data_IF_018412736269
#
_entry.id   IF_018412736269
#
_cell.length_a   1.000
_cell.length_b   1.000
_cell.length_c   1.000
_cell.angle_alpha   90.00
_cell.angle_beta   90.00
_cell.angle_gamma   90.00
#
_symmetry.space_group_name_H-M   'P 1'
#
loop_
_entity.id
_entity.type
_entity.pdbx_description
1 polymer ?
#
# COMPACT_ATOMS: atom_id res chain seq x y z
N UNK A 1 25.12 53.67 18.65
CA UNK A 1 23.61 53.09 19.06
C UNK A 1 22.59 53.44 18.51
N UNK A 2 22.04 52.54 17.64
CA UNK A 2 21.32 51.09 18.44
C UNK A 2 20.70 50.30 16.88
N UNK A 3 20.66 49.20 16.92
CA UNK A 3 21.12 47.72 17.53
C UNK A 3 20.80 46.52 17.14
N UNK A 4 22.11 46.16 16.90
CA UNK A 4 21.58 44.48 16.61
C UNK A 4 20.69 43.93 17.12
N UNK A 5 19.83 43.12 16.10
CA UNK A 5 18.95 42.52 16.91
C UNK A 5 19.28 40.61 17.05
N UNK A 6 20.19 40.84 17.65
CA UNK A 6 20.41 39.47 17.83
C UNK A 6 19.62 38.26 18.34
N UNK A 7 18.83 37.84 17.85
CA UNK A 7 17.73 37.03 18.37
C UNK A 7 17.97 35.61 18.25
N UNK A 8 17.67 35.07 19.99
CA UNK A 8 17.99 33.58 20.02
C UNK A 8 17.69 32.76 18.94
N UNK A 9 19.07 32.09 18.43
CA UNK A 9 18.69 31.11 17.28
C UNK A 9 17.41 29.68 17.57
N UNK A 10 16.91 30.13 16.39
CA UNK A 10 15.49 29.00 16.06
C UNK A 10 16.55 27.64 16.37
N UNK A 11 15.97 26.75 17.11
CA UNK A 11 16.85 25.15 17.29
C UNK A 11 15.48 24.61 16.60
N UNK A 12 15.97 24.23 15.29
CA UNK A 12 15.22 22.82 14.44
C UNK A 12 15.42 21.83 14.93
N UNK A 13 14.32 20.74 15.33
CA UNK A 13 14.11 19.62 15.15
C UNK A 13 13.93 19.03 14.27
N UNK A 14 14.17 17.96 13.62
CA UNK A 14 14.08 17.13 12.63
C UNK A 14 14.21 15.57 13.39
N UNK A 15 13.82 15.15 11.78
CA UNK A 15 13.54 13.59 12.24
C UNK A 15 14.83 12.65 12.17
N UNK A 16 15.56 12.06 13.19
CA UNK A 16 16.66 11.29 12.88
C UNK A 16 16.34 10.19 11.65
N UNK A 17 17.57 10.52 11.23
CA UNK A 17 17.86 9.77 9.96
C UNK A 17 18.48 8.54 10.23
N UNK A 18 19.31 8.19 10.87
CA UNK A 18 19.68 7.01 11.34
C UNK A 18 18.69 5.73 11.51
N UNK A 19 17.48 6.08 12.30
CA UNK A 19 16.77 5.05 12.88
C UNK A 19 15.85 4.42 10.78
N UNK A 20 15.82 2.83 10.83
CA UNK A 20 15.21 2.56 9.51
C UNK A 20 14.16 2.05 10.05
N UNK A 21 13.16 2.14 9.12
CA UNK A 21 11.82 1.75 8.86
C UNK A 21 11.59 0.90 7.34
N UNK A 22 10.92 -0.37 7.49
CA UNK A 22 11.27 -1.80 6.75
C UNK A 22 9.86 -1.94 5.92
N UNK A 23 9.77 -1.49 4.84
CA UNK A 23 8.23 -2.14 3.79
C UNK A 23 8.42 -3.05 3.44
N UNK A 24 7.39 -3.93 3.08
CA UNK A 24 8.01 -4.82 2.55
C UNK A 24 6.42 -5.61 1.69
N UNK A 25 6.56 -6.17 0.35
CA UNK A 25 5.04 -6.34 -0.61
C UNK A 25 5.49 -7.73 -0.35
N UNK A 26 4.72 -8.72 -0.26
CA UNK A 26 4.79 -10.16 -0.52
C UNK A 26 3.38 -10.83 -1.72
N UNK A 27 4.41 -11.17 -2.44
CA UNK A 27 3.44 -11.99 -3.72
C UNK A 27 3.92 -13.37 -3.80
N UNK A 28 3.03 -13.97 -4.76
CA UNK A 28 3.23 -15.69 -4.69
C UNK A 28 5.03 -15.74 -5.57
N UNK A 29 5.40 -15.25 -6.16
CA UNK A 29 6.61 -15.36 -6.74
C UNK A 29 7.49 -14.22 -6.56
N UNK A 30 7.63 -13.25 -5.78
CA UNK A 30 8.55 -12.33 -5.15
C UNK A 30 8.16 -11.92 -3.77
N UNK A 31 9.04 -11.00 -3.52
CA UNK A 31 8.68 -10.19 -1.97
C UNK A 31 9.27 -8.95 -3.19
N UNK A 32 8.79 -7.50 -2.51
CA UNK A 32 9.91 -6.31 -2.88
C UNK A 32 9.97 -6.05 -0.96
N UNK A 33 10.73 -5.35 -0.88
CA UNK A 33 10.86 -4.44 0.45
C UNK A 33 12.03 -3.52 0.17
N UNK A 34 11.95 -2.42 1.16
CA UNK A 34 12.47 -1.11 1.08
C UNK A 34 12.89 -1.10 2.43
N UNK A 35 13.97 -0.07 2.60
CA UNK A 35 14.91 0.11 4.03
C UNK A 35 14.45 1.66 4.08
N UNK A 36 13.67 2.78 4.65
CA UNK A 36 13.69 3.90 4.92
C UNK A 36 13.83 4.56 5.83
N UNK A 37 14.60 5.86 6.40
CA UNK A 37 14.53 6.55 7.17
C UNK A 37 13.37 7.12 7.41
N UNK A 38 13.14 7.87 8.66
CA UNK A 38 11.50 8.60 9.32
C UNK A 38 11.44 9.44 8.51
N UNK A 39 12.27 9.93 7.69
CA UNK A 39 12.03 11.52 6.38
C UNK A 39 11.01 10.44 5.03
N UNK A 40 10.54 9.07 5.10
CA UNK A 40 10.79 8.55 4.35
C UNK A 40 11.71 8.75 3.32
N UNK A 41 12.89 8.61 3.15
CA UNK A 41 14.24 8.90 2.13
C UNK A 41 14.35 7.02 1.98
N UNK A 42 14.45 6.68 0.83
CA UNK A 42 14.63 4.96 0.41
C UNK A 42 16.43 5.35 0.47
N UNK A 43 17.05 4.30 1.32
CA UNK A 43 18.19 4.15 1.48
C UNK A 43 18.92 2.86 1.20
N UNK A 44 17.85 1.56 0.85
CA UNK A 44 18.14 0.73 0.05
C UNK A 44 16.70 -0.09 -0.43
N UNK A 45 16.50 -0.55 -1.63
CA UNK A 45 15.38 -1.25 -1.91
C UNK A 45 16.01 -2.96 -2.95
N UNK A 46 15.17 -4.04 -2.60
CA UNK A 46 15.37 -4.93 -3.35
C UNK A 46 14.06 -6.00 -3.53
N UNK A 47 13.80 -6.21 -5.39
CA UNK A 47 12.89 -7.69 -5.21
C UNK A 47 13.72 -8.54 -5.17
N UNK A 48 13.12 -9.55 -4.47
CA UNK A 48 13.69 -10.72 -4.80
C UNK A 48 12.42 -12.25 -5.10
N UNK A 49 13.05 -12.91 -6.30
CA UNK A 49 11.93 -14.07 -6.56
C UNK A 49 12.28 -15.37 -5.36
N UNK A 50 10.85 -15.99 -5.27
CA UNK A 50 10.85 -16.56 -4.23
C UNK A 50 11.12 -17.79 -5.48
N UNK A 51 11.55 -19.24 -4.61
CA UNK A 51 10.88 -20.31 -4.50
C UNK A 51 10.05 -20.58 -4.57
N UNK A 52 9.09 -21.37 -5.10
CA UNK A 52 8.13 -21.90 -4.78
C UNK A 52 7.62 -22.58 -3.59
N UNK A 53 6.48 -22.55 -2.92
CA UNK A 53 5.95 -22.32 -1.75
C UNK A 53 4.36 -22.69 -1.53
N UNK A 54 4.30 -23.48 -0.97
CA UNK A 54 2.60 -23.93 -0.48
C UNK A 54 1.94 -23.72 1.00
N UNK A 55 2.83 -23.29 1.35
CA UNK A 55 2.80 -22.87 3.20
C UNK A 55 2.79 -21.48 3.67
N UNK A 56 2.72 -21.01 4.78
CA UNK A 56 3.04 -19.85 5.43
C UNK A 56 4.92 -20.43 6.38
N UNK A 57 5.19 -21.76 6.41
CA UNK A 57 6.17 -21.48 7.43
C UNK A 57 7.45 -21.61 6.38
N UNK A 58 7.16 -22.18 4.81
CA UNK A 58 7.92 -22.52 3.72
C UNK A 58 8.08 -20.89 3.45
N UNK A 59 7.69 -19.59 3.64
CA UNK A 59 7.28 -18.28 3.12
C UNK A 59 7.81 -17.60 4.33
N UNK A 60 8.28 -18.18 5.57
CA UNK A 60 8.86 -17.51 6.84
C UNK A 60 10.27 -18.27 6.73
N UNK A 61 10.24 -18.96 5.72
CA UNK A 61 11.77 -19.58 5.61
C UNK A 61 12.41 -19.05 4.82
N UNK A 62 12.05 -18.49 3.61
CA UNK A 62 12.65 -17.76 2.61
C UNK A 62 12.71 -16.05 3.21
N UNK A 63 12.07 -15.85 3.93
CA UNK A 63 11.99 -14.29 4.26
C UNK A 63 13.01 -14.12 5.15
N UNK A 64 13.41 -15.16 6.01
CA UNK A 64 14.05 -15.27 7.58
C UNK A 64 15.08 -15.23 6.44
N UNK A 65 15.28 -16.24 5.50
CA UNK A 65 17.06 -16.11 5.01
C UNK A 65 17.42 -14.71 4.00
N UNK A 66 16.52 -13.99 3.14
CA UNK A 66 16.99 -13.12 3.02
C UNK A 66 17.13 -11.48 3.96
N UNK A 67 15.96 -11.54 4.83
CA UNK A 67 16.16 -10.62 5.96
C UNK A 67 17.19 -10.42 6.90
N UNK A 68 17.27 -11.59 7.00
CA UNK A 68 18.34 -11.56 8.35
C UNK A 68 19.97 -11.16 7.48
N UNK A 69 19.84 -10.57 6.20
CA UNK A 69 21.11 -9.83 5.24
C UNK A 69 20.96 -8.79 6.18
N UNK A 70 19.96 -7.94 6.41
CA UNK A 70 19.74 -6.62 6.72
C UNK A 70 20.39 -6.08 8.05
N UNK A 71 21.90 -5.74 7.81
CA UNK A 71 22.78 -5.73 9.06
C UNK A 71 22.00 -4.33 9.82
N UNK A 72 20.91 -3.93 10.03
CA UNK A 72 20.30 -2.68 10.69
C UNK A 72 19.35 -2.92 11.56
N UNK A 73 18.89 -2.16 12.64
CA UNK A 73 18.29 -2.48 13.86
C UNK A 73 16.84 -1.55 12.42
N UNK A 74 15.81 -2.08 13.18
CA UNK A 74 14.61 -1.62 12.31
C UNK A 74 13.50 -1.58 13.19
N UNK A 75 12.80 -0.24 13.34
CA UNK A 75 11.96 -0.09 14.41
C UNK A 75 10.50 -0.33 13.90
N UNK A 76 10.43 -0.23 12.71
CA UNK A 76 8.48 -0.36 12.21
C UNK A 76 8.47 -1.49 10.88
N UNK A 77 7.88 -2.64 10.98
CA UNK A 77 7.86 -3.14 9.86
C UNK A 77 6.33 -3.49 9.53
N UNK A 78 5.96 -2.85 8.25
CA UNK A 78 4.66 -3.05 7.66
C UNK A 78 4.65 -3.84 6.22
N UNK A 79 3.56 -5.21 6.51
CA UNK A 79 3.78 -6.35 5.58
C UNK A 79 2.45 -5.77 4.54
N UNK A 80 2.44 -5.36 3.38
CA UNK A 80 1.59 -5.44 2.16
C UNK A 80 1.43 -6.42 1.54
N UNK A 81 0.00 -7.03 1.80
CA UNK A 81 -0.50 -8.19 0.84
C UNK A 81 -1.69 -8.16 0.21
N UNK A 82 -1.83 -8.33 -0.92
CA UNK A 82 -2.88 -8.69 -1.58
C UNK A 82 -4.17 -9.41 -1.14
N UNK A 83 -5.24 -8.78 -0.75
CA UNK A 83 -6.36 -9.13 0.38
C UNK A 83 -6.46 -8.30 1.99
N UNK A 84 -6.62 -8.81 3.00
CA UNK A 84 -6.61 -8.51 3.62
C UNK A 84 -6.34 -9.54 5.21
N UNK A 85 -5.83 -8.79 5.94
CA UNK A 85 -5.51 -9.74 7.44
C UNK A 85 -6.95 -9.60 8.32
N UNK A 86 -7.72 -10.95 8.94
CA UNK A 86 -8.65 -10.25 10.01
C UNK A 86 -8.41 -10.41 10.98
N UNK A 87 -9.31 -9.78 12.02
CA UNK A 87 -8.80 -9.38 13.31
C UNK A 87 -8.22 -10.47 14.58
N UNK A 88 -9.32 -11.30 13.71
CA UNK A 88 -8.28 -13.25 14.65
C UNK A 88 -6.97 -13.33 13.75
N UNK A 89 -6.21 -12.71 13.08
CA UNK A 89 -4.56 -12.71 12.30
C UNK A 89 -4.67 -13.78 10.78
N UNK A 90 -5.90 -13.79 10.52
CA UNK A 90 -5.97 -14.86 9.43
C UNK A 90 -6.07 -14.03 8.23
N UNK A 91 -5.03 -14.22 7.40
CA UNK A 91 -4.54 -14.02 5.74
C UNK A 91 -6.16 -14.20 4.81
N UNK A 92 -6.53 -13.42 4.43
CA UNK A 92 -8.17 -13.55 3.33
C UNK A 92 -7.44 -12.96 2.12
N UNK A 93 -7.34 -14.02 1.30
CA UNK A 93 -7.15 -13.53 0.03
C UNK A 93 -7.21 -14.24 -1.32
N UNK A 94 -8.18 -14.08 -2.25
CA UNK A 94 -8.32 -14.84 -3.81
C UNK A 94 -7.07 -14.76 -4.14
N UNK A 95 -5.56 -14.31 -3.97
CA UNK A 95 -4.63 -14.23 -4.74
C UNK A 95 -3.51 -15.48 -3.90
N UNK A 96 -3.35 -15.00 -2.96
CA UNK A 96 -2.19 -15.64 -2.54
C UNK A 96 -2.25 -17.43 -2.00
N UNK A 97 -1.17 -17.98 -1.89
CA UNK A 97 -0.84 -19.29 -1.82
C UNK A 97 -1.02 -19.83 -0.36
N UNK A 98 -0.92 -18.41 0.52
CA UNK A 98 -0.95 -18.84 2.17
C UNK A 98 -2.28 -18.43 2.46
N UNK A 99 -3.02 -18.04 1.48
CA UNK A 99 -4.53 -17.81 2.17
C UNK A 99 -5.04 -18.86 3.19
N UNK A 100 -5.76 -18.29 4.25
CA UNK A 100 -6.40 -19.40 5.57
C UNK A 100 -5.48 -19.12 6.63
N UNK A 101 -4.10 -18.46 6.37
CA UNK A 101 -2.99 -19.02 7.02
C UNK A 101 -3.07 -18.20 8.64
N UNK A 102 -2.92 -18.18 9.41
CA UNK A 102 -2.32 -17.29 10.57
C UNK A 102 -1.15 -16.77 10.58
N UNK A 103 -1.04 -15.34 10.97
CA UNK A 103 0.16 -14.80 10.39
C UNK A 103 1.21 -14.79 11.43
N UNK A 104 0.41 -15.19 12.54
CA UNK A 104 1.66 -15.31 14.22
C UNK A 104 3.17 -16.04 13.64
N UNK A 105 2.74 -16.75 12.65
CA UNK A 105 4.16 -17.11 12.48
C UNK A 105 4.93 -16.52 11.84
N UNK A 106 4.56 -15.30 10.93
CA UNK A 106 5.11 -14.71 10.07
C UNK A 106 6.06 -13.25 10.88
N UNK A 107 4.27 -12.76 11.79
CA UNK A 107 5.75 -11.79 12.95
C UNK A 107 6.28 -12.71 13.69
N UNK A 108 5.92 -13.91 14.50
CA UNK A 108 7.89 -14.38 14.62
C UNK A 108 8.93 -14.81 14.40
N UNK A 109 9.37 -14.72 12.82
CA UNK A 109 9.46 -14.81 12.38
C UNK A 109 10.46 -13.50 12.41
N UNK A 110 9.48 -12.42 11.86
CA UNK A 110 9.79 -11.47 12.08
C UNK A 110 10.45 -10.21 12.91
N UNK A 111 9.75 -10.99 14.26
CA UNK A 111 10.04 -10.40 15.82
C UNK A 111 11.69 -11.32 15.99
N UNK A 112 11.89 -12.40 15.70
CA UNK A 112 12.88 -12.94 15.79
C UNK A 112 13.93 -12.35 15.10
N UNK A 113 13.94 -11.37 13.92
CA UNK A 113 15.14 -10.60 13.10
C UNK A 113 15.31 -9.67 13.73
N UNK A 114 14.22 -8.73 14.32
CA UNK A 114 14.06 -7.45 14.49
C UNK A 114 13.39 -7.24 15.86
N UNK A 115 13.82 -7.54 17.40
CA UNK A 115 12.87 -7.71 18.31
C UNK A 115 12.28 -6.46 18.82
N UNK A 116 12.54 -5.74 18.48
CA UNK A 116 11.76 -4.41 19.39
C UNK A 116 10.88 -3.40 18.06
N UNK A 117 11.07 -4.46 17.28
CA UNK A 117 10.26 -3.58 15.92
C UNK A 117 8.37 -3.80 16.43
N UNK A 118 7.72 -2.55 15.89
CA UNK A 118 6.07 -2.73 15.59
C UNK A 118 5.67 -3.46 14.18
N UNK A 119 5.12 -4.27 14.34
CA UNK A 119 4.60 -5.21 12.97
C UNK A 119 3.09 -4.67 12.69
N UNK A 120 2.96 -4.38 11.54
CA UNK A 120 1.53 -4.81 11.02
C UNK A 120 1.46 -4.85 9.29
N UNK A 121 0.17 -5.42 9.24
CA UNK A 121 -0.45 -5.72 7.81
C UNK A 121 -1.05 -5.07 7.50
N UNK A 122 -1.26 -5.07 5.72
CA UNK A 122 -2.09 -4.01 5.45
C UNK A 122 -2.35 -4.43 3.76
N UNK A 123 -3.32 -3.79 3.26
CA UNK A 123 -3.72 -4.35 2.02
C UNK A 123 -3.20 -3.31 1.13
N UNK A 124 -2.17 -3.98 -0.13
CA UNK A 124 -1.89 -3.46 -0.96
C UNK A 124 -2.52 -2.11 -1.80
N UNK A 125 -3.55 -2.16 -2.01
CA UNK A 125 -4.53 -0.91 -2.82
C UNK A 125 -4.30 0.25 -1.55
N UNK A 126 -4.20 -0.14 -0.19
CA UNK A 126 -4.38 0.64 0.81
C UNK A 126 -3.04 1.63 1.59
N UNK A 127 -1.96 0.84 1.20
CA UNK A 127 -0.44 1.36 0.73
C UNK A 127 -0.38 2.03 -0.35
N UNK A 128 -0.61 1.89 -1.39
CA UNK A 128 -1.11 2.80 -2.54
C UNK A 128 -1.71 3.55 -2.18
N UNK A 129 -2.67 3.82 -1.42
CA UNK A 129 -3.56 5.44 -1.00
C UNK A 129 -2.63 5.88 0.10
N UNK A 130 -2.15 5.20 0.53
CA UNK A 130 -1.49 6.34 1.85
C UNK A 130 -0.18 6.72 1.31
N UNK A 131 0.56 6.13 0.21
CA UNK A 131 1.43 6.90 -0.84
C UNK A 131 1.27 8.19 -0.96
N UNK A 132 -0.12 7.64 -1.91
CA UNK A 132 -0.54 9.19 -2.22
C UNK A 132 -1.27 10.44 -1.36
N UNK A 133 -1.73 9.91 -0.17
CA UNK A 133 -1.78 10.76 0.68
C UNK A 133 -0.76 11.45 0.90
N UNK A 134 0.50 10.73 1.42
CA UNK A 134 1.80 11.26 1.45
C UNK A 134 2.20 12.31 0.81
N UNK A 135 2.27 12.14 -0.44
CA UNK A 135 2.69 13.21 -1.25
C UNK A 135 1.66 14.19 -2.01
N UNK A 136 0.47 13.88 -2.00
CA UNK A 136 -0.15 14.88 -1.93
C UNK A 136 -0.39 15.93 -1.31
N UNK A 137 0.13 15.95 -0.30
CA UNK A 137 -0.08 16.94 1.16
C UNK A 137 -1.47 17.65 1.20
N UNK A 138 -1.94 18.52 2.05
CA UNK A 138 -3.09 19.04 2.66
C UNK A 138 -4.17 19.56 2.01
N UNK A 139 -3.68 19.79 0.80
CA UNK A 139 -5.09 20.22 -0.46
C UNK A 139 -6.03 19.36 -0.66
N UNK A 140 -5.34 17.57 -0.92
CA UNK A 140 -5.56 16.57 -1.73
C UNK A 140 -6.24 15.80 -0.27
N UNK A 141 -7.64 15.75 -0.11
CA UNK A 141 -8.14 15.07 1.16
C UNK A 141 -9.14 13.73 0.89
N UNK A 142 -9.55 13.57 -0.65
CA UNK A 142 -9.60 12.34 -0.49
C UNK A 142 -9.53 12.05 -1.80
N UNK A 143 -9.19 10.66 -1.57
CA UNK A 143 -8.35 10.15 -2.75
C UNK A 143 -8.45 9.02 -3.22
N UNK A 144 -8.64 8.34 -4.26
CA UNK A 144 -9.33 6.42 -4.62
C UNK A 144 -8.06 6.03 -5.54
N UNK A 145 -7.07 5.31 -5.06
CA UNK A 145 -6.14 4.67 -5.11
C UNK A 145 -6.74 2.77 -5.88
N UNK A 146 -6.19 2.73 -7.19
CA UNK A 146 -6.89 1.63 -7.90
C UNK A 146 -5.95 0.53 -8.04
N UNK A 147 -5.56 -0.74 -7.40
CA UNK A 147 -4.57 -1.13 -7.97
C UNK A 147 -4.92 -2.52 -9.13
N UNK A 148 -4.70 -2.42 -10.17
CA UNK A 148 -4.93 -3.60 -11.22
C UNK A 148 -3.59 -4.16 -11.40
N UNK A 149 -3.50 -5.17 -10.71
CA UNK A 149 -2.20 -6.43 -11.29
C UNK A 149 -2.33 -8.06 -11.58
N UNK A 150 -2.34 -8.65 -10.07
CA UNK A 150 -2.32 -10.11 -10.23
C UNK A 150 -4.00 -10.13 -9.60
N UNK A 151 -4.18 -9.13 -8.88
CA UNK A 151 -5.63 -8.77 -8.46
C UNK A 151 -5.60 -7.49 -8.71
N UNK A 152 -7.51 -7.07 -8.30
CA UNK A 152 -7.88 -5.62 -8.67
C UNK A 152 -8.95 -5.50 -7.13
N UNK A 153 -7.90 -4.21 -6.64
CA UNK A 153 -8.20 -3.82 -5.64
C UNK A 153 -8.41 -2.43 -5.69
N UNK A 154 -8.93 -1.72 -4.47
CA UNK A 154 -9.06 0.10 -4.55
C UNK A 154 -8.72 0.19 -2.59
N UNK A 155 -8.31 1.15 -2.63
CA UNK A 155 -7.30 1.38 -1.31
C UNK A 155 -8.43 3.19 -1.59
N UNK A 156 -8.72 3.68 -0.17
CA UNK A 156 -9.48 4.54 -0.43
C UNK A 156 -8.99 5.78 1.12
N UNK A 157 -8.48 7.28 0.29
CA UNK A 157 -8.73 8.03 1.58
C UNK A 157 -9.70 8.95 1.69
N UNK A 158 -10.23 9.31 2.66
CA UNK A 158 -11.75 9.92 2.98
C UNK A 158 -11.37 11.08 3.79
N UNK A 159 -11.36 12.45 4.10
CA UNK A 159 -11.09 13.16 4.71
C UNK A 159 -9.18 12.75 5.75
N UNK A 160 -8.42 13.08 4.60
CA UNK A 160 -7.23 12.76 4.64
C UNK A 160 -6.99 11.58 5.89
N UNK A 161 -7.63 10.15 5.82
CA UNK A 161 -7.86 8.91 6.79
C UNK A 161 -8.02 7.70 5.67
N UNK A 162 -7.55 7.09 5.84
CA UNK A 162 -7.46 5.59 5.22
C UNK A 162 -8.51 5.19 5.64
N UNK A 163 -9.68 4.83 4.87
CA UNK A 163 -11.15 3.95 5.18
C UNK A 163 -10.82 2.75 4.73
N UNK A 164 -11.14 1.84 5.85
CA UNK A 164 -10.90 0.48 5.74
C UNK A 164 -11.99 0.01 5.69
N UNK A 165 -13.14 0.61 6.20
CA UNK A 165 -14.79 -0.16 6.61
C UNK A 165 -14.30 -1.05 7.91
N UNK A 166 -14.90 -2.35 7.49
CA UNK A 166 -15.22 -3.31 8.66
C UNK A 166 -13.75 -4.29 8.49
N UNK A 167 -12.56 -3.52 7.70
CA UNK A 167 -11.40 -4.71 7.38
C UNK A 167 -11.78 -5.14 5.71
N UNK A 168 -12.47 -4.80 4.65
CA UNK A 168 -12.69 -4.98 3.42
C UNK A 168 -13.20 -3.69 2.58
N UNK A 169 -12.87 -2.92 3.09
CA UNK A 169 -13.19 -1.56 1.89
C UNK A 169 -12.62 -1.55 0.60
N UNK A 170 -12.93 -1.28 -0.45
CA UNK A 170 -12.47 -1.58 -1.85
C UNK A 170 -11.65 -2.73 -2.29
N UNK A 171 -12.32 -4.10 -1.72
CA UNK A 171 -12.39 -5.05 -2.59
C UNK A 171 -13.27 -4.89 -3.76
N UNK A 172 -12.63 -3.85 -4.35
CA UNK A 172 -13.26 -3.95 -6.25
C UNK A 172 -13.60 -4.96 -6.73
N UNK A 173 -12.10 -6.03 -7.13
CA UNK A 173 -12.27 -6.90 -7.86
C UNK A 173 -13.54 -7.93 -7.56
N UNK A 174 -14.27 -7.90 -6.03
CA UNK A 174 -15.11 -9.11 -5.82
C UNK A 174 -16.58 -8.18 -6.01
N UNK A 175 -16.91 -7.04 -6.77
CA UNK A 175 -18.23 -6.21 -7.24
C UNK A 175 -18.29 -7.53 -8.47
N UNK A 176 -19.57 -7.28 -8.67
CA UNK A 176 -20.27 -8.01 -9.66
C UNK A 176 -20.07 -7.12 -10.89
N UNK A 177 -20.00 -8.12 -12.04
CA UNK A 177 -20.38 -7.21 -12.88
C UNK A 177 -20.38 -8.37 -14.35
N UNK A 178 -22.08 -8.14 -14.83
CA UNK A 178 -22.52 -9.51 -16.05
C UNK A 178 -22.05 -10.84 -15.19
N UNK A 179 -22.38 -10.85 -14.36
CA UNK A 179 -22.78 -12.07 -13.76
C UNK A 179 -22.00 -12.99 -12.79
N UNK A 180 -20.44 -12.23 -12.79
CA UNK A 180 -19.15 -12.77 -12.41
C UNK A 180 -18.37 -11.65 -12.08
N UNK A 181 -17.41 -11.80 -10.70
CA UNK A 181 -16.96 -10.59 -10.23
C UNK A 181 -15.94 -10.06 -10.94
N UNK A 182 -16.12 -8.68 -10.97
CA UNK A 182 -14.93 -7.39 -11.60
C UNK A 182 -13.85 -8.23 -12.25
N UNK A 183 -12.71 -8.94 -11.43
CA UNK A 183 -11.63 -9.49 -11.64
C UNK A 183 -11.87 -10.40 -12.53
N UNK A 184 -12.52 -11.57 -12.28
CA UNK A 184 -12.91 -12.46 -13.06
C UNK A 184 -13.42 -11.56 -14.90
N UNK A 185 -14.30 -10.84 -14.33
CA UNK A 185 -14.82 -10.27 -16.09
C UNK A 185 -13.80 -9.82 -16.68
N UNK A 186 -12.67 -8.84 -16.01
CA UNK A 186 -11.45 -8.52 -17.13
C UNK A 186 -10.40 -9.49 -17.56
N UNK A 187 -10.26 -10.29 -16.52
CA UNK A 187 -9.29 -11.59 -16.54
C UNK A 187 -9.98 -12.30 -17.88
N UNK A 188 -11.22 -12.19 -18.47
CA UNK A 188 -11.81 -13.74 -19.24
C UNK A 188 -12.35 -12.69 -20.16
N UNK A 189 -12.36 -11.15 -20.60
CA UNK A 189 -13.03 -10.61 -21.51
C UNK A 189 -11.87 -9.71 -22.31
N UNK A 190 -12.70 -9.68 -23.86
CA UNK A 190 -11.66 -9.44 -24.59
C UNK A 190 -11.75 -7.35 -24.63
N UNK A 191 -10.16 -6.89 -24.78
CA UNK A 191 -9.67 -6.04 -24.38
C UNK A 191 -10.76 -4.53 -24.36
N UNK A 192 -11.87 -4.51 -26.00
CA UNK A 192 -12.38 -3.50 -25.95
C UNK A 192 -13.98 -3.44 -24.23
N UNK A 193 -14.12 -4.69 -24.13
CA UNK A 193 -15.22 -4.93 -23.36
C UNK A 193 -14.68 -4.66 -21.67
N UNK A 194 -13.03 -4.88 -21.81
CA UNK A 194 -12.30 -4.43 -20.45
C UNK A 194 -12.57 -2.59 -20.31
N UNK A 195 -11.98 -2.25 -21.26
CA UNK A 195 -12.25 -0.99 -21.41
C UNK A 195 -13.10 -0.13 -20.96
N UNK A 196 -14.44 -0.41 -21.92
CA UNK A 196 -15.38 0.01 -21.47
C UNK A 196 -16.30 -0.10 -20.20
N UNK A 197 -15.92 -1.69 -19.51
CA UNK A 197 -16.17 -1.47 -18.21
C UNK A 197 -15.32 -0.58 -16.85
N UNK A 198 -14.22 -0.34 -17.44
CA UNK A 198 -13.21 0.35 -16.40
C UNK A 198 -13.96 1.90 -16.71
N UNK A 199 -14.34 2.54 -18.08
CA UNK A 199 -14.32 3.73 -18.22
C UNK A 199 -15.83 3.89 -17.12
N UNK A 200 -16.66 2.81 -17.27
CA UNK A 200 -17.93 2.85 -16.56
C UNK A 200 -17.68 2.96 -15.61
N UNK A 201 -17.07 2.20 -14.78
CA UNK A 201 -16.36 2.22 -13.19
C UNK A 201 -15.67 3.16 -12.48
N UNK A 202 -14.42 3.73 -13.04
CA UNK A 202 -14.35 4.64 -12.60
C UNK A 202 -15.28 6.31 -12.66
N UNK A 203 -16.47 6.37 -13.71
CA UNK A 203 -17.43 7.44 -13.73
C UNK A 203 -18.36 7.37 -12.40
N UNK A 204 -18.34 6.07 -11.91
CA UNK A 204 -19.35 5.59 -10.61
C UNK A 204 -18.37 5.55 -9.56
N UNK A 205 -17.12 5.50 -9.68
CA UNK A 205 -16.58 5.67 -8.40
C UNK A 205 -16.38 7.03 -8.14
N UNK A 206 -16.33 8.12 -9.15
CA UNK A 206 -16.32 9.35 -9.05
C UNK A 206 -17.75 10.37 -8.58
N UNK A 207 -18.70 9.36 -9.31
CA UNK A 207 -20.35 10.22 -8.48
C UNK A 207 -20.57 9.37 -7.04
N UNK A 208 -19.90 8.32 -6.83
CA UNK A 208 -20.06 7.51 -5.39
C UNK A 208 -18.81 8.28 -4.07
N UNK A 209 -18.06 9.16 -4.79
CA UNK A 209 -17.04 9.13 -3.56
C UNK A 209 -16.59 10.61 -3.98
N UNK A 210 -16.79 11.26 -4.81
CA UNK A 210 -16.57 12.49 -5.51
C UNK A 210 -14.73 13.02 -4.54
N UNK A 211 -13.46 12.22 -5.51
CA UNK A 211 -12.46 12.11 -4.50
C UNK A 211 -11.73 13.53 -4.98
N UNK A 212 -10.91 13.87 -4.65
CA UNK A 212 -9.88 15.43 -5.30
C UNK A 212 -8.73 14.50 -6.46
N UNK A 213 -8.77 13.22 -6.53
CA UNK A 213 -7.57 12.62 -7.00
C UNK A 213 -8.36 10.93 -6.95
N UNK A 214 -8.11 10.36 -8.50
CA UNK A 214 -8.06 8.65 -8.75
C UNK A 214 -6.55 8.62 -9.17
N UNK A 215 -6.16 7.81 -8.73
CA UNK A 215 -4.77 6.65 -8.96
C UNK A 215 -4.97 5.47 -9.87
N UNK A 216 -4.11 5.34 -10.66
CA UNK A 216 -4.31 3.57 -11.61
C UNK A 216 -3.34 3.21 -11.32
N UNK A 217 -2.61 2.16 -10.15
CA UNK A 217 -1.72 1.52 -9.87
C UNK A 217 -1.60 0.62 -10.99
N UNK A 218 -1.23 0.04 -11.94
CA UNK A 218 -1.57 -0.68 -13.12
C UNK A 218 -0.15 -1.59 -13.75
N UNK A 219 -0.07 -2.94 -13.76
CA UNK A 219 1.21 -3.71 -14.18
C UNK A 219 0.45 -3.76 -16.09
N UNK A 220 -0.43 -3.48 -16.81
CA UNK A 220 -1.22 -3.41 -17.84
C UNK A 220 -0.77 -2.06 -18.33
N UNK A 221 0.12 -1.77 -19.37
CA UNK A 221 0.46 -0.65 -19.46
C UNK A 221 -0.59 0.00 -20.52
N UNK A 222 -0.56 -1.01 -21.74
CA UNK A 222 -1.75 -0.83 -23.03
C UNK A 222 -2.89 -0.34 -22.69
N UNK A 223 -3.61 -1.23 -22.28
CA UNK A 223 -4.86 -0.67 -21.83
C UNK A 223 -5.20 0.12 -20.86
N UNK A 224 -4.33 0.49 -19.96
CA UNK A 224 -4.06 1.68 -19.35
C UNK A 224 -4.36 2.99 -19.96
N UNK A 225 -3.63 2.98 -20.57
CA UNK A 225 -3.31 4.58 -22.04
C UNK A 225 -4.58 4.37 -22.86
N UNK A 226 -5.01 3.07 -23.30
CA UNK A 226 -6.53 3.02 -24.19
C UNK A 226 -7.62 3.96 -23.18
N UNK A 227 -7.96 3.20 -22.00
CA UNK A 227 -8.70 3.79 -20.87
C UNK A 227 -8.64 4.86 -20.43
N UNK A 228 -7.49 5.67 -20.10
CA UNK A 228 -6.95 6.99 -20.29
C UNK A 228 -7.53 8.00 -21.02
N UNK A 229 -7.12 7.18 -22.87
CA UNK A 229 -7.64 8.02 -23.82
C UNK A 229 -9.25 8.10 -23.82
N UNK A 230 -9.93 7.08 -23.88
CA UNK A 230 -11.43 7.08 -23.51
C UNK A 230 -12.13 7.67 -22.48
N UNK A 231 -11.62 7.58 -20.98
CA UNK A 231 -12.36 8.41 -20.31
C UNK A 231 -11.93 10.19 -20.37
N UNK A 232 -10.87 10.60 -21.00
CA UNK A 232 -10.71 11.96 -21.68
C UNK A 232 -11.60 12.56 -22.43
N UNK A 233 -11.73 11.15 -23.11
CA UNK A 233 -12.58 11.60 -24.55
C UNK A 233 -14.14 11.61 -24.18
N UNK A 234 -14.47 10.90 -23.33
CA UNK A 234 -16.12 10.59 -22.75
C UNK A 234 -16.53 11.75 -21.75
N UNK A 235 -15.39 12.18 -21.10
CA UNK A 235 -15.88 12.81 -19.90
C UNK A 235 -14.62 14.38 -19.69
N UNK A 236 -14.52 14.84 -21.04
CA UNK A 236 -13.45 16.43 -21.14
C UNK A 236 -13.85 17.04 -19.85
N UNK A 237 -15.02 17.15 -18.79
CA UNK A 237 -14.57 18.53 -18.06
C UNK A 237 -14.17 17.74 -16.40
N UNK A 238 -13.49 16.61 -16.45
CA UNK A 238 -13.54 15.57 -15.23
C UNK A 238 -11.91 16.10 -15.43
N UNK A 239 -11.25 17.14 -14.93
CA UNK A 239 -9.99 17.45 -15.12
C UNK A 239 -9.56 16.66 -13.70
N UNK A 240 -9.89 16.65 -12.96
CA UNK A 240 -9.38 17.09 -11.46
C UNK A 240 -9.11 15.03 -11.34
N UNK A 241 -9.84 14.20 -12.43
CA UNK A 241 -9.16 12.60 -12.01
C UNK A 241 -7.88 12.62 -13.11
N UNK A 242 -6.61 12.49 -11.96
CA UNK A 242 -5.06 12.54 -12.61
C UNK A 242 -5.03 10.99 -12.71
N UNK A 243 -5.06 10.03 -13.71
CA UNK A 243 -4.70 9.00 -13.81
C UNK A 243 -2.79 9.10 -13.94
N UNK A 244 -2.21 8.49 -12.35
CA UNK A 244 -0.99 7.91 -12.78
C UNK A 244 -0.74 6.89 -12.60
N UNK A 245 0.46 6.45 -13.27
CA UNK A 245 0.93 4.98 -13.39
C UNK A 245 1.79 4.81 -12.28
N UNK A 246 1.62 4.00 -11.17
CA UNK A 246 3.17 3.59 -10.12
C UNK A 246 4.32 3.04 -10.85
N UNK A 247 5.20 2.75 -9.46
CA UNK A 247 6.04 2.47 -9.31
C UNK A 247 6.53 1.16 -9.25
N UNK A 248 7.21 0.60 -9.39
CA UNK A 248 7.65 -1.16 -8.86
C UNK A 248 7.34 -1.30 -7.12
N UNK A 249 8.24 -0.10 -6.77
CA UNK A 249 8.43 -0.32 -5.37
C UNK A 249 6.88 0.69 -4.62
N UNK A 250 6.13 0.95 -5.39
CA UNK A 250 5.33 1.63 -4.56
C UNK A 250 4.22 1.42 -3.56
N UNK A 251 4.11 0.02 -3.46
CA UNK A 251 3.31 -0.53 -2.34
C UNK A 251 3.99 -0.83 -1.15
N UNK A 252 5.58 -1.18 -1.28
CA UNK A 252 6.76 -1.21 -0.61
C UNK A 252 6.98 0.24 0.03
N UNK A 253 6.69 1.34 -0.51
CA UNK A 253 6.96 2.67 0.20
C UNK A 253 5.42 2.82 0.72
N UNK A 254 4.46 2.79 0.45
CA UNK A 254 3.23 2.54 1.02
C UNK A 254 3.17 2.15 2.88
N UNK A 255 4.05 0.65 2.21
CA UNK A 255 4.28 0.24 3.76
C UNK A 255 5.14 1.37 4.82
N UNK A 256 5.96 1.47 4.14
CA UNK A 256 7.23 2.07 4.93
C UNK A 256 6.34 3.54 5.94
N UNK A 257 5.87 4.12 4.60
CA UNK A 257 5.18 5.05 5.17
C UNK A 257 3.79 5.23 6.51
N UNK A 258 3.47 3.91 6.20
CA UNK A 258 2.53 3.46 7.45
C UNK A 258 3.30 3.27 8.11
N UNK A 259 4.62 2.62 8.09
CA UNK A 259 5.08 1.80 9.58
C UNK A 259 5.89 3.39 10.33
N UNK A 260 6.06 4.31 9.50
CA UNK A 260 6.67 5.66 9.94
C UNK A 260 5.72 6.21 11.07
N UNK A 261 4.43 5.83 10.42
CA UNK A 261 3.23 6.69 11.11
C UNK A 261 3.19 5.72 12.46
N UNK A 262 3.35 4.31 12.31
CA UNK A 262 2.48 3.46 13.39
C UNK A 262 4.05 3.45 14.46
N UNK A 263 5.17 3.94 14.24
CA UNK A 263 6.22 4.01 14.97
C UNK A 263 6.04 5.51 15.85
N UNK A 264 5.82 6.63 15.22
CA UNK A 264 5.53 7.70 15.64
C UNK A 264 4.45 7.92 16.49
N UNK A 265 3.48 6.99 16.39
CA UNK A 265 1.81 7.31 17.29
C UNK A 265 2.45 6.26 18.44
N UNK A 266 3.08 5.16 18.32
CA UNK A 266 3.48 3.95 19.79
C UNK A 266 4.76 5.10 20.10
N UNK A 267 5.15 5.75 19.78
CA UNK A 267 6.36 6.79 20.59
C UNK A 267 5.46 8.10 21.54
N UNK A 268 5.02 8.42 20.82
CA UNK A 268 4.32 9.23 21.08
C UNK A 268 2.86 9.62 21.90
N UNK A 269 2.11 8.61 21.69
CA UNK A 269 0.60 8.56 22.11
C UNK A 269 0.70 7.14 22.97
N UNK A 270 1.47 6.16 22.88
CA UNK A 270 2.26 4.64 23.82
C UNK A 270 0.78 3.76 23.24
N UNK A 271 0.64 3.76 21.71
CA UNK A 271 -0.19 2.92 21.44
C UNK A 271 0.27 0.87 21.68
N UNK A 272 -0.45 0.89 22.83
CA UNK A 272 -0.55 -0.82 22.67
C UNK A 272 -0.34 -1.57 21.72
N UNK A 273 0.96 -2.96 21.62
CA UNK A 273 0.67 -3.43 20.45
C UNK A 273 -0.59 -4.70 20.16
N UNK A 274 -1.10 -4.94 21.20
CA UNK A 274 -2.57 -5.45 20.68
C UNK A 274 -3.77 -4.66 19.71
N UNK A 275 -3.64 -3.78 19.27
CA UNK A 275 -4.19 -2.88 18.11
C UNK A 275 -3.49 -3.45 16.28
N UNK A 276 -1.99 -4.28 16.55
CA UNK A 276 -0.97 -4.08 16.02
C UNK A 276 -1.27 -5.63 14.94
N UNK A 277 -2.07 -5.91 13.68
CA UNK A 277 -2.56 -6.82 12.67
C UNK A 277 -2.84 -5.85 11.90
#
# INVERSE_FOLDING_TARGET
MKDNKLGRKAEILELNEEYKILGIQIENEFIIYGIYNLKNELLDSKKKFLSYYDSITELCAQLEDELKKLKTNILSIVVGISGYVSKDGIINSSTLRINGSDITLLVKTLKKLFPNTVIAFENDANLLAIKERFYSGRKVKNVVCIYWGKGLGMGLIINEMLYVGKGQAGELGSILTNGKTLEKYIDSSEKNEVIKEWVRLLRNIYYVLQPDKIVLNCTHQEEMDEIIEEWDKTYPNFKEVKIHKSEENAIAEGAAILAIELYLKKVTVGLEEENAY
#
